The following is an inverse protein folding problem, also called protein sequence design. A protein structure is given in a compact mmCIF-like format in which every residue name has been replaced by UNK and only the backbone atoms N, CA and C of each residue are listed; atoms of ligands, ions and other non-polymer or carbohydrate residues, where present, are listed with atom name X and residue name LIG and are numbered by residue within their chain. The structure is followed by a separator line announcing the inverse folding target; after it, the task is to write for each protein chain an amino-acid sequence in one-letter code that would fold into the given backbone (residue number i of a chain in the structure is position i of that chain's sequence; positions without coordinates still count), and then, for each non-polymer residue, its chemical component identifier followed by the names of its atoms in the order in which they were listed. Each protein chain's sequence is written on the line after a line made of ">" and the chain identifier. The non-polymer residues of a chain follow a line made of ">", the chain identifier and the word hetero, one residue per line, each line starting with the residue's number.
data_IF_812111185057
#
_entry.id   IF_812111185057
#
_cell.length_a   1.000
_cell.length_b   1.000
_cell.length_c   1.000
_cell.angle_alpha   90.00
_cell.angle_beta   90.00
_cell.angle_gamma   90.00
#
_symmetry.space_group_name_H-M   'P 1'
#
loop_
_entity.id
_entity.type
_entity.pdbx_description
1 polymer ?
#
# COMPACT_ATOMS: atom_id res chain seq x y z
N UNK A 1 -6.53 56.22 -1.86
CA UNK A 1 -6.29 55.29 -0.35
C UNK A 1 -5.61 55.80 0.41
N UNK A 2 -5.48 57.10 1.47
CA UNK A 2 -4.97 57.42 2.29
C UNK A 2 -3.98 56.74 2.79
N UNK A 3 -3.06 57.09 3.61
CA UNK A 3 -2.39 56.25 4.18
C UNK A 3 -2.69 55.47 5.59
N UNK A 4 -3.68 56.24 6.29
CA UNK A 4 -4.42 56.32 7.09
C UNK A 4 -5.34 55.05 6.80
N UNK A 5 -6.27 54.89 6.48
CA UNK A 5 -6.77 53.40 5.55
C UNK A 5 -6.15 52.12 5.37
N UNK A 6 -4.49 52.30 4.72
CA UNK A 6 -3.92 51.29 4.71
C UNK A 6 -3.01 50.96 6.36
N UNK A 7 -2.87 51.81 7.09
CA UNK A 7 -2.70 51.46 8.09
C UNK A 7 -3.76 50.90 8.95
N UNK A 8 -4.47 51.24 9.11
CA UNK A 8 -6.20 50.43 9.40
C UNK A 8 -6.50 49.14 8.96
N UNK A 9 -6.82 49.17 7.79
CA UNK A 9 -6.42 47.58 7.17
C UNK A 9 -5.43 46.70 7.40
N UNK A 10 -4.22 47.13 7.82
CA UNK A 10 -3.15 46.26 8.24
C UNK A 10 -3.36 45.82 9.36
N UNK A 11 -4.23 47.21 11.07
CA UNK A 11 -3.99 45.92 12.19
C UNK A 11 -5.68 45.51 11.74
N UNK A 12 -6.20 45.55 11.47
CA UNK A 12 -7.42 44.86 11.73
C UNK A 12 -7.29 43.63 11.09
N UNK A 13 -6.44 43.26 9.91
CA UNK A 13 -5.99 42.24 9.32
C UNK A 13 -5.00 41.69 10.60
N UNK A 14 -4.40 42.24 11.73
CA UNK A 14 -3.48 41.81 12.38
C UNK A 14 -4.33 40.86 13.68
N UNK A 15 -5.53 42.08 13.84
CA UNK A 15 -5.90 42.05 15.23
C UNK A 15 -6.86 40.39 14.79
N UNK A 16 -7.41 40.49 13.38
CA UNK A 16 -8.52 39.50 12.93
C UNK A 16 -7.29 38.21 12.48
N UNK A 17 -6.47 38.34 12.53
CA UNK A 17 -5.26 36.69 12.38
C UNK A 17 -4.97 36.43 13.77
N UNK A 18 -4.72 37.46 14.62
CA UNK A 18 -4.58 36.74 16.45
C UNK A 18 -5.66 36.48 16.90
N UNK A 19 -7.25 37.02 16.50
CA UNK A 19 -8.60 36.00 17.47
C UNK A 19 -8.66 35.23 16.61
N UNK A 20 -8.39 34.57 15.40
CA UNK A 20 -8.95 33.18 14.68
C UNK A 20 -7.79 32.48 15.18
N UNK A 21 -6.16 32.99 15.31
CA UNK A 21 -5.16 31.80 16.08
C UNK A 21 -5.53 31.85 17.60
N UNK A 22 -6.19 32.36 18.34
CA UNK A 22 -6.99 32.64 19.42
C UNK A 22 -8.54 31.26 19.89
N UNK A 23 -9.00 32.08 19.03
CA UNK A 23 -9.88 31.08 18.94
C UNK A 23 -10.03 29.69 18.00
N UNK A 24 -8.82 29.59 17.37
CA UNK A 24 -7.83 27.95 17.27
C UNK A 24 -7.84 27.60 18.46
N UNK A 25 -6.89 28.17 19.13
CA UNK A 25 -6.15 27.41 20.32
C UNK A 25 -7.14 27.03 21.39
N UNK A 26 -8.00 27.96 21.71
CA UNK A 26 -9.53 27.89 22.51
C UNK A 26 -10.26 26.67 22.01
N UNK A 27 -10.14 26.00 20.54
CA UNK A 27 -10.95 25.03 20.40
C UNK A 27 -10.25 23.79 20.42
N UNK A 28 -8.59 23.95 19.98
CA UNK A 28 -7.74 22.40 19.93
C UNK A 28 -7.75 22.12 21.50
N UNK A 29 -8.04 23.11 22.38
CA UNK A 29 -7.65 22.71 23.96
C UNK A 29 -9.21 22.54 24.33
N UNK A 30 -10.49 22.67 23.55
CA UNK A 30 -11.44 22.43 24.30
C UNK A 30 -12.01 20.86 24.10
N UNK A 31 -11.47 20.35 24.78
CA UNK A 31 -11.91 18.72 25.37
C UNK A 31 -11.24 17.40 24.81
N UNK A 32 -11.93 16.65 24.50
CA UNK A 32 -11.04 15.62 23.97
C UNK A 32 -10.54 15.39 22.65
N UNK A 33 -10.83 16.63 21.72
CA UNK A 33 -10.40 17.15 20.43
C UNK A 33 -8.84 16.29 20.26
N UNK A 34 -8.38 16.77 20.74
CA UNK A 34 -6.47 16.92 21.01
C UNK A 34 -6.13 15.54 21.08
N UNK A 35 -6.84 14.64 22.04
CA UNK A 35 -6.30 13.92 22.35
C UNK A 35 -6.64 12.53 20.83
N UNK A 36 -7.90 12.50 20.67
CA UNK A 36 -8.45 11.74 19.46
C UNK A 36 -8.30 12.33 17.88
N UNK A 37 -7.63 13.71 18.21
CA UNK A 37 -6.82 13.91 16.78
C UNK A 37 -5.68 13.46 16.65
N UNK A 38 -4.81 13.23 18.07
CA UNK A 38 -3.37 12.32 17.90
C UNK A 38 -3.26 11.28 17.82
N UNK A 39 -4.43 10.28 18.09
CA UNK A 39 -5.07 8.88 17.92
C UNK A 39 -5.15 9.09 16.84
N UNK A 40 -5.48 9.22 15.79
CA UNK A 40 -6.09 9.37 14.45
C UNK A 40 -4.39 9.81 13.72
N UNK A 41 -4.04 10.97 13.88
CA UNK A 41 -2.36 10.36 13.50
C UNK A 41 -1.60 9.35 13.49
N UNK A 42 -1.56 9.23 14.81
CA UNK A 42 -0.52 8.33 15.40
C UNK A 42 -0.81 7.12 14.76
N UNK A 43 -2.13 6.86 14.69
CA UNK A 43 -2.52 5.66 13.91
C UNK A 43 -2.16 5.53 12.57
N UNK A 44 -2.23 6.43 11.51
CA UNK A 44 -1.84 5.99 10.17
C UNK A 44 -0.78 6.31 9.99
N UNK A 45 0.37 6.73 10.63
CA UNK A 45 1.51 7.07 10.81
C UNK A 45 2.54 5.30 11.03
N UNK A 46 1.32 5.02 12.13
CA UNK A 46 2.02 3.34 12.73
C UNK A 46 1.48 2.53 11.47
N UNK A 47 0.69 2.62 10.64
CA UNK A 47 -0.23 1.72 9.58
C UNK A 47 1.25 1.62 8.53
N UNK A 48 1.85 3.48 8.47
CA UNK A 48 2.54 3.08 7.14
C UNK A 48 3.87 2.37 7.27
N UNK A 49 4.25 2.61 8.66
CA UNK A 49 5.64 2.36 9.70
C UNK A 49 5.53 0.45 8.97
N UNK A 50 4.01 -0.23 9.35
CA UNK A 50 3.65 -1.01 9.47
C UNK A 50 4.06 -2.19 8.11
N UNK A 51 3.17 -1.13 7.45
CA UNK A 51 3.46 -1.20 5.81
C UNK A 51 4.59 -1.42 5.13
N UNK A 52 5.76 -0.62 5.56
CA UNK A 52 6.90 -0.79 4.90
C UNK A 52 7.56 -1.52 5.32
N UNK A 53 7.56 -1.83 6.84
CA UNK A 53 8.43 -3.17 7.44
C UNK A 53 7.72 -4.49 6.65
N UNK A 54 6.78 -4.55 6.64
CA UNK A 54 5.59 -5.84 5.84
C UNK A 54 5.96 -6.03 4.18
N UNK A 55 6.72 -4.76 3.84
CA UNK A 55 6.95 -5.06 2.25
C UNK A 55 8.53 -5.77 2.22
N UNK A 56 9.43 -5.02 3.18
CA UNK A 56 10.61 -4.81 3.40
C UNK A 56 10.74 -6.96 3.57
N UNK A 57 9.70 -7.14 4.91
CA UNK A 57 9.77 -8.57 4.83
C UNK A 57 8.87 -9.98 4.28
N UNK A 58 7.92 -9.08 3.20
CA UNK A 58 7.68 -9.76 1.69
C UNK A 58 8.89 -10.04 1.28
N UNK A 59 9.43 -8.56 0.57
CA UNK A 59 10.23 -9.18 -0.34
C UNK A 59 11.42 -9.79 -0.02
N UNK A 60 11.77 -10.02 0.88
CA UNK A 60 12.77 -10.87 1.53
C UNK A 60 12.17 -12.33 1.37
N UNK A 61 10.95 -12.63 1.71
CA UNK A 61 10.32 -13.74 1.64
C UNK A 61 9.67 -14.15 0.31
N UNK A 62 9.71 -13.38 -0.70
CA UNK A 62 9.42 -13.79 -2.04
C UNK A 62 10.63 -14.14 -2.73
N UNK A 63 11.47 -13.71 -2.42
CA UNK A 63 12.65 -13.99 -3.31
C UNK A 63 13.14 -15.56 -2.91
N UNK A 64 12.89 -16.13 -1.58
CA UNK A 64 12.59 -17.60 -1.86
C UNK A 64 11.95 -18.81 -2.50
N UNK A 65 11.02 -17.79 -3.26
CA UNK A 65 9.85 -18.77 -4.14
C UNK A 65 10.09 -17.76 -5.50
N UNK A 66 11.02 -18.30 -6.39
CA UNK A 66 12.00 -18.26 -7.65
C UNK A 66 10.78 -18.82 -8.52
N UNK A 67 10.19 -18.14 -9.12
CA UNK A 67 9.35 -18.42 -10.32
C UNK A 67 7.62 -18.06 -9.88
N UNK A 68 7.60 -17.84 -8.79
CA UNK A 68 5.95 -16.96 -8.45
C UNK A 68 5.12 -17.42 -8.27
N UNK A 69 4.53 -17.00 -7.16
CA UNK A 69 2.68 -17.31 -7.00
C UNK A 69 1.94 -17.24 -8.74
N UNK A 70 2.51 -16.21 -9.51
CA UNK A 70 2.03 -15.54 -9.80
C UNK A 70 1.21 -16.61 -11.44
N UNK A 71 0.42 -16.98 -12.00
CA UNK A 71 -0.26 -17.54 -13.15
C UNK A 71 -0.91 -18.51 -12.83
N UNK A 72 -0.73 -19.24 -11.05
CA UNK A 72 -1.67 -20.10 -10.89
C UNK A 72 -3.24 -19.51 -11.10
N UNK A 73 -4.18 -19.37 -12.28
CA UNK A 73 -4.77 -19.27 -12.65
C UNK A 73 -6.03 -20.34 -12.92
N UNK A 74 -7.62 -20.20 -12.23
CA UNK A 74 -8.72 -21.12 -13.11
C UNK A 74 -9.51 -20.43 -13.85
N UNK A 75 -9.65 -19.95 -15.43
CA UNK A 75 -10.70 -19.75 -16.13
C UNK A 75 -11.72 -20.49 -15.76
N UNK A 76 -12.96 -20.44 -15.71
CA UNK A 76 -14.30 -21.26 -15.60
C UNK A 76 -14.42 -21.01 -16.84
N UNK A 77 -15.31 -22.68 -17.33
CA UNK A 77 -15.60 -22.42 -18.96
C UNK A 77 -16.91 -21.33 -18.86
N UNK A 78 -17.39 -20.90 -20.17
CA UNK A 78 -17.97 -19.99 -20.65
C UNK A 78 -19.38 -20.69 -19.77
N UNK A 79 -20.15 -19.73 -19.34
CA UNK A 79 -21.43 -19.79 -19.13
C UNK A 79 -22.71 -19.37 -19.96
N UNK A 80 -22.11 -18.55 -20.61
CA UNK A 80 -23.18 -17.73 -21.55
C UNK A 80 -21.71 -17.18 -22.86
N UNK A 81 -22.42 -16.94 -23.85
CA UNK A 81 -22.22 -16.28 -25.08
C UNK A 81 -20.91 -14.85 -25.00
N UNK A 82 -21.08 -14.35 -24.17
CA UNK A 82 -20.68 -12.99 -23.38
C UNK A 82 -18.61 -13.46 -22.95
N UNK A 83 -19.19 -14.38 -21.98
CA UNK A 83 -17.87 -15.45 -21.40
C UNK A 83 -16.63 -15.90 -22.45
N UNK A 84 -17.48 -16.15 -23.49
CA UNK A 84 -16.68 -17.27 -24.73
C UNK A 84 -14.90 -16.67 -25.10
N UNK A 85 -14.76 -15.66 -25.09
CA UNK A 85 -13.51 -14.87 -24.96
C UNK A 85 -13.93 -14.39 -26.90
N UNK A 86 -12.43 -14.05 -26.51
CA UNK A 86 -12.34 -13.57 -28.79
C UNK A 86 -12.99 -14.63 -29.33
N UNK A 87 -13.51 -14.54 -30.20
CA UNK A 87 -13.81 -15.50 -31.27
C UNK A 87 -12.34 -15.05 -32.46
N UNK A 88 -11.92 -16.15 -32.61
CA UNK A 88 -11.06 -16.44 -33.90
C UNK A 88 -11.13 -17.54 -34.87
N UNK A 89 -11.12 -17.12 -35.88
CA UNK A 89 -11.23 -17.83 -37.15
C UNK A 89 -9.81 -18.95 -37.57
N UNK A 90 -9.55 -20.46 -36.53
CA UNK A 90 -8.41 -21.10 -36.72
C UNK A 90 -9.04 -22.02 -37.65
N UNK A 91 -8.33 -22.16 -38.79
CA UNK A 91 -8.64 -23.06 -39.83
C UNK A 91 -10.12 -23.42 -40.03
N UNK A 92 -10.53 -22.18 -40.32
CA UNK A 92 -12.53 -22.36 -40.55
C UNK A 92 -13.10 -22.42 -39.72
N UNK A 93 -12.78 -22.84 -38.70
CA UNK A 93 -13.56 -22.75 -37.17
C UNK A 93 -13.58 -21.57 -36.22
N UNK A 94 -14.70 -21.26 -35.87
CA UNK A 94 -14.81 -19.87 -34.99
C UNK A 94 -14.25 -20.39 -33.43
N UNK A 95 -13.17 -20.26 -33.17
CA UNK A 95 -12.37 -20.57 -31.72
C UNK A 95 -12.28 -19.46 -31.15
N UNK A 96 -12.68 -19.30 -29.82
CA UNK A 96 -12.77 -18.71 -28.96
C UNK A 96 -11.38 -18.62 -27.82
N UNK A 97 -10.86 -17.60 -27.65
CA UNK A 97 -9.80 -17.90 -26.07
C UNK A 97 -10.37 -16.83 -24.91
N UNK A 98 -10.25 -18.18 -24.28
CA UNK A 98 -10.71 -17.58 -22.78
C UNK A 98 -9.47 -16.87 -22.12
N UNK A 99 -8.08 -17.59 -22.63
CA UNK A 99 -6.54 -17.21 -21.70
C UNK A 99 -5.92 -17.25 -22.70
N UNK A 100 -4.70 -16.34 -22.48
CA UNK A 100 -3.36 -16.95 -23.35
C UNK A 100 -2.49 -15.92 -22.52
N UNK A 101 -0.97 -16.49 -22.45
CA UNK A 101 -0.15 -16.21 -21.60
C UNK A 101 0.72 -14.92 -22.42
N UNK A 102 1.33 -14.19 -21.36
CA UNK A 102 2.29 -13.25 -21.96
C UNK A 102 2.95 -13.24 -23.00
N UNK A 103 3.68 -14.65 -23.46
CA UNK A 103 4.86 -15.12 -24.26
C UNK A 103 3.87 -15.35 -26.02
N UNK A 104 2.46 -15.63 -25.72
CA UNK A 104 1.92 -15.81 -26.76
C UNK A 104 1.70 -14.51 -27.87
N UNK A 105 1.21 -13.47 -26.50
CA UNK A 105 0.82 -12.09 -27.20
C UNK A 105 1.23 -11.64 -28.25
N UNK A 106 2.02 -12.02 -29.41
CA UNK A 106 2.76 -11.16 -30.07
C UNK A 106 2.39 -11.90 -31.36
N UNK A 107 1.84 -13.40 -31.42
CA UNK A 107 1.61 -14.46 -32.33
C UNK A 107 -0.03 -13.89 -32.12
N UNK A 108 -0.96 -14.36 -31.27
CA UNK A 108 -2.23 -13.78 -31.05
C UNK A 108 -2.76 -12.71 -31.75
N UNK A 109 -1.81 -11.42 -31.20
CA UNK A 109 -2.00 -9.82 -31.91
C UNK A 109 -1.92 -10.04 -33.62
N UNK A 110 -0.67 -10.61 -34.03
CA UNK A 110 -0.46 -11.58 -35.59
C UNK A 110 -2.18 -11.96 -36.09
N UNK A 111 -2.42 -13.03 -35.48
CA UNK A 111 -3.95 -13.72 -35.60
C UNK A 111 -4.89 -12.98 -35.69
N UNK A 112 -5.21 -11.97 -34.58
CA UNK A 112 -6.04 -11.30 -34.43
C UNK A 112 -6.34 -10.22 -35.73
N UNK A 113 -5.21 -9.59 -36.12
CA UNK A 113 -5.21 -8.72 -37.12
C UNK A 113 -5.35 -9.46 -38.59
N UNK A 114 -4.55 -10.02 -38.46
CA UNK A 114 -4.86 -11.75 -40.19
C UNK A 114 -6.55 -11.77 -40.09
N UNK A 115 -7.17 -11.92 -39.07
CA UNK A 115 -9.04 -11.74 -39.14
C UNK A 115 -9.76 -10.41 -40.01
N UNK A 116 -8.92 -9.91 -39.57
CA UNK A 116 -9.37 -8.45 -39.96
C UNK A 116 -8.78 -7.65 -40.95
N UNK A 117 -8.45 -8.86 -42.37
CA UNK A 117 -8.09 -8.29 -43.18
C UNK A 117 -6.42 -7.96 -43.32
N UNK A 118 -5.55 -8.55 -42.45
CA UNK A 118 -4.27 -7.62 -42.20
C UNK A 118 -2.97 -8.19 -42.17
N UNK A 119 -2.42 -8.66 -43.46
CA UNK A 119 -1.91 -9.55 -43.81
C UNK A 119 -0.30 -9.47 -43.29
N UNK A 120 0.06 -8.11 -43.65
CA UNK A 120 1.79 -8.28 -43.46
C UNK A 120 1.69 -6.89 -41.94
N UNK A 121 1.94 -7.73 -41.11
CA UNK A 121 2.42 -7.33 -39.26
C UNK A 121 3.27 -8.00 -38.90
N UNK A 122 4.26 -6.46 -38.88
CA UNK A 122 5.76 -6.95 -38.56
C UNK A 122 5.97 -6.69 -36.61
N UNK A 123 6.46 -7.78 -36.19
CA UNK A 123 6.25 -7.16 -34.60
C UNK A 123 6.89 -6.20 -33.90
N UNK A 124 6.12 -4.75 -33.90
CA UNK A 124 7.01 -3.83 -33.30
C UNK A 124 6.57 -2.64 -33.93
N UNK A 125 5.79 -2.56 -35.34
CA UNK A 125 5.18 -1.59 -35.83
C UNK A 125 4.25 -0.44 -35.00
N UNK A 126 4.40 0.52 -35.42
CA UNK A 126 3.14 1.70 -34.56
C UNK A 126 1.57 0.21 -34.99
N UNK A 127 1.33 0.05 -36.03
CA UNK A 127 -0.15 -0.53 -36.24
C UNK A 127 0.17 -2.05 -35.67
N UNK A 128 1.11 -2.67 -35.23
CA UNK A 128 0.78 -4.00 -34.26
C UNK A 128 0.88 -3.44 -32.86
N UNK A 129 1.15 -2.51 -32.37
CA UNK A 129 1.09 -1.70 -31.28
C UNK A 129 -0.39 -1.21 -31.14
N UNK A 130 -0.82 -0.64 -32.02
CA UNK A 130 -2.49 -0.70 -31.87
C UNK A 130 -3.12 -1.92 -31.73
N UNK A 131 -2.93 -2.84 -33.04
CA UNK A 131 -3.73 -3.95 -32.64
C UNK A 131 -3.55 -4.64 -31.00
N UNK A 132 -2.42 -4.57 -30.63
CA UNK A 132 -1.85 -5.13 -29.23
C UNK A 132 -2.92 -4.58 -28.51
N UNK A 133 -2.68 -3.32 -28.56
CA UNK A 133 -3.71 -2.24 -27.57
C UNK A 133 -4.91 -2.35 -27.48
N UNK A 134 -5.79 -2.65 -28.77
CA UNK A 134 -6.86 -2.56 -28.93
C UNK A 134 -7.25 -4.57 -28.73
N UNK A 135 -6.51 -4.93 -28.69
CA UNK A 135 -6.52 -6.95 -28.53
C UNK A 135 -6.81 -6.69 -26.89
N UNK A 136 -5.54 -6.43 -26.09
CA UNK A 136 -5.15 -6.83 -25.02
C UNK A 136 -6.54 -5.34 -23.82
N UNK A 137 -6.68 -4.64 -24.92
CA UNK A 137 -8.07 -3.80 -23.96
C UNK A 137 -9.37 -4.74 -23.23
N UNK A 138 -9.55 -5.89 -23.77
CA UNK A 138 -10.32 -6.89 -23.64
C UNK A 138 -10.20 -7.93 -22.48
N UNK A 139 -8.71 -7.80 -22.53
CA UNK A 139 -8.04 -9.02 -21.48
C UNK A 139 -7.34 -8.30 -20.43
N UNK A 140 -7.25 -8.95 -19.12
CA UNK A 140 -7.01 -8.32 -17.70
C UNK A 140 -5.94 -9.21 -17.31
N UNK A 141 -4.39 -8.47 -17.30
CA UNK A 141 -3.55 -9.49 -17.04
C UNK A 141 -3.24 -9.96 -15.20
N UNK A 142 -3.42 -11.16 -15.39
CA UNK A 142 -3.16 -11.89 -14.05
C UNK A 142 -1.88 -12.73 -14.44
N UNK A 143 -0.98 -12.33 -13.07
CA UNK A 143 0.15 -12.43 -13.21
C UNK A 143 0.89 -12.77 -14.57
N UNK A 144 1.27 -13.88 -15.16
CA UNK A 144 1.68 -13.83 -16.70
C UNK A 144 0.94 -14.37 -17.64
N UNK A 145 -0.77 -14.64 -17.47
CA UNK A 145 -1.89 -14.66 -18.52
C UNK A 145 -2.61 -13.94 -18.51
N UNK A 146 -2.89 -13.41 -19.59
CA UNK A 146 -4.33 -12.84 -19.81
C UNK A 146 -5.46 -13.41 -19.87
N UNK A 147 -6.45 -13.10 -19.39
CA UNK A 147 -7.99 -13.50 -19.40
C UNK A 147 -9.06 -12.37 -19.65
N UNK A 148 -10.06 -13.20 -20.22
CA UNK A 148 -10.71 -12.32 -20.68
C UNK A 148 -11.57 -11.40 -19.84
N UNK A 149 -11.80 -10.21 -19.88
CA UNK A 149 -12.67 -9.07 -18.98
C UNK A 149 -14.00 -9.92 -18.46
N UNK A 150 -14.46 -10.78 -19.69
CA UNK A 150 -15.94 -11.22 -18.80
C UNK A 150 -15.65 -12.55 -18.40
N UNK A 151 -14.73 -12.83 -18.74
CA UNK A 151 -14.72 -14.58 -18.05
C UNK A 151 -14.60 -14.77 -16.68
N UNK A 152 -15.23 -15.49 -15.77
CA UNK A 152 -14.92 -16.09 -14.64
C UNK A 152 -13.84 -16.58 -14.25
N UNK A 153 -12.66 -15.63 -13.74
CA UNK A 153 -11.14 -16.06 -13.22
C UNK A 153 -11.35 -16.01 -11.70
N UNK A 154 -10.55 -17.33 -11.40
CA UNK A 154 -9.91 -17.50 -10.00
C UNK A 154 -8.47 -17.59 -10.26
N UNK A 155 -8.06 -15.91 -9.52
CA UNK A 155 -6.97 -15.92 -9.29
C UNK A 155 -6.28 -16.95 -8.23
N UNK A 156 -5.47 -17.53 -8.04
CA UNK A 156 -4.95 -18.77 -6.48
C UNK A 156 -3.62 -17.93 -6.41
N UNK A 157 -3.21 -17.06 -6.90
CA UNK A 157 -1.81 -17.06 -6.65
C UNK A 157 -1.92 -15.63 -6.12
N UNK A 158 -3.07 -14.42 -6.73
CA UNK A 158 -3.00 -13.59 -5.27
C UNK A 158 -3.85 -13.77 -4.15
N UNK A 159 -4.58 -14.85 -3.85
CA UNK A 159 -4.90 -15.52 -2.90
C UNK A 159 -3.87 -15.53 -1.98
N UNK A 160 -3.10 -16.47 -2.61
CA UNK A 160 -2.28 -17.74 -1.84
C UNK A 160 -1.18 -15.99 -1.26
N UNK A 161 -0.99 -15.48 -2.10
CA UNK A 161 0.21 -14.19 -2.00
C UNK A 161 -0.45 -12.77 -0.79
N UNK A 162 -2.07 -13.02 -0.72
CA UNK A 162 -2.91 -12.33 0.51
C UNK A 162 -2.30 -13.05 1.79
N UNK A 163 -3.03 -14.26 2.07
CA UNK A 163 -2.49 -15.01 3.14
C UNK A 163 -0.81 -14.83 3.39
N UNK A 164 -0.11 -15.08 2.17
CA UNK A 164 1.13 -14.95 3.11
C UNK A 164 1.32 -13.57 3.50
N UNK A 165 0.90 -12.47 2.76
CA UNK A 165 1.37 -11.22 3.20
C UNK A 165 0.59 -10.41 4.66
N UNK A 166 -0.91 -11.65 5.20
CA UNK A 166 -1.32 -11.32 5.97
C UNK A 166 -0.86 -11.87 7.29
N UNK A 167 -0.46 -13.21 7.04
CA UNK A 167 0.20 -13.82 7.76
C UNK A 167 2.05 -13.21 8.48
N UNK A 168 2.25 -13.01 7.03
CA UNK A 168 3.94 -11.28 7.65
C UNK A 168 3.36 -10.19 8.21
N UNK A 169 1.94 -9.80 8.26
CA UNK A 169 1.40 -8.29 8.92
C UNK A 169 1.23 -8.64 10.17
N UNK A 170 0.71 -9.92 10.39
CA UNK A 170 0.09 -10.29 11.83
C UNK A 170 2.15 -10.71 12.88
N UNK A 171 2.79 -11.24 11.84
CA UNK A 171 4.04 -11.67 12.73
C UNK A 171 5.03 -10.42 12.84
N UNK A 172 4.46 -8.89 12.19
CA UNK A 172 5.53 -7.92 11.98
C UNK A 172 5.02 -7.20 13.17
N UNK A 173 3.21 -6.96 13.32
CA UNK A 173 3.20 -6.48 14.20
C UNK A 173 3.20 -7.15 15.78
N UNK A 174 3.67 -8.66 15.82
CA UNK A 174 3.92 -9.30 16.94
C UNK A 174 5.26 -8.39 17.33
N UNK A 175 5.97 -8.67 16.24
CA UNK A 175 7.13 -8.08 16.80
C UNK A 175 7.53 -6.80 17.12
N UNK A 176 6.90 -6.16 16.78
CA UNK A 176 6.99 -4.59 16.76
C UNK A 176 6.52 -4.23 18.17
N UNK A 177 4.95 -5.00 18.91
CA UNK A 177 4.48 -4.97 20.02
C UNK A 177 5.49 -5.79 21.37
N UNK A 178 6.10 -6.64 20.96
CA UNK A 178 7.41 -7.91 21.75
C UNK A 178 8.71 -7.14 21.76
N UNK A 179 8.96 -5.61 20.39
CA UNK A 179 10.13 -5.28 20.90
C UNK A 179 9.48 -3.40 22.00
N UNK A 180 9.04 -3.08 21.60
CA UNK A 180 7.79 -2.22 22.59
C UNK A 180 7.88 -2.20 24.20
N UNK A 181 7.13 -3.44 24.34
CA UNK A 181 7.32 -4.22 25.70
C UNK A 181 8.52 -4.25 25.96
N UNK A 182 9.33 -5.34 25.21
CA UNK A 182 10.83 -5.60 25.83
C UNK A 182 11.89 -3.96 26.52
N UNK A 183 11.65 -3.13 25.32
CA UNK A 183 12.66 -2.03 25.34
C UNK A 183 12.28 -1.16 26.96
N UNK A 184 10.43 -0.52 27.28
CA UNK A 184 10.06 -0.47 28.00
C UNK A 184 10.32 -1.21 29.84
N UNK A 185 10.56 -2.83 29.35
CA UNK A 185 11.00 -3.34 31.02
C UNK A 185 12.35 -2.76 30.86
N UNK A 186 13.32 -3.17 30.03
CA UNK A 186 14.83 -2.38 30.16
C UNK A 186 15.09 -1.72 30.58
N UNK A 187 14.37 -0.69 30.30
CA UNK A 187 14.24 1.19 30.84
C UNK A 187 14.15 1.40 31.86
N UNK A 188 13.26 0.56 32.71
CA UNK A 188 12.90 0.64 34.04
C UNK A 188 14.22 -0.05 35.14
N UNK A 189 14.37 -1.25 34.52
CA UNK A 189 15.59 -1.68 34.80
C UNK A 189 16.84 -1.04 35.33
N UNK A 190 17.04 -0.75 34.19
CA UNK A 190 18.46 0.67 34.07
C UNK A 190 18.49 1.98 35.15
N UNK A 191 17.08 2.14 34.84
CA UNK A 191 16.36 3.30 36.11
C UNK A 191 16.55 2.81 37.25
N UNK A 192 16.46 1.78 37.71
CA UNK A 192 16.16 0.91 38.79
C UNK A 192 17.26 0.62 39.29
N UNK A 193 18.28 0.18 38.55
CA UNK A 193 20.25 0.20 39.01
C UNK A 193 20.65 1.48 38.72
N UNK A 194 20.22 2.40 37.73
CA UNK A 194 20.78 3.76 38.20
C UNK A 194 20.29 4.23 39.53
N UNK A 195 19.43 4.01 39.67
CA UNK A 195 19.11 4.67 41.30
C UNK A 195 19.75 4.04 42.62
N UNK A 196 19.70 2.25 42.28
CA UNK A 196 20.72 2.31 43.57
C UNK A 196 22.17 2.31 43.51
N UNK A 197 22.61 2.23 42.23
CA UNK A 197 24.00 3.23 41.98
C UNK A 197 24.16 4.50 42.64
N UNK A 198 23.16 5.66 42.66
CA UNK A 198 22.94 6.56 42.79
C UNK A 198 22.05 7.10 43.57
N UNK A 199 21.55 6.53 44.43
CA UNK A 199 21.66 6.45 45.93
C UNK A 199 22.47 7.05 46.87
N UNK A 200 22.90 8.54 46.41
CA UNK A 200 23.30 9.22 47.36
C UNK A 200 23.34 8.99 49.08
N UNK A 201 24.28 8.60 49.65
CA UNK A 201 24.15 8.23 51.17
C UNK A 201 23.15 9.57 51.71
N UNK A 202 22.22 9.44 52.10
CA UNK A 202 21.21 10.75 52.74
C UNK A 202 22.61 11.43 53.79
N UNK A 203 22.58 12.59 54.06
CA UNK A 203 22.97 13.09 54.26
C UNK A 203 23.10 12.74 56.18
N UNK A 204 23.94 12.69 56.79
CA UNK A 204 23.89 11.86 57.61
C UNK A 204 23.51 13.11 58.70
N UNK A 205 22.46 13.61 58.93
CA UNK A 205 22.09 14.82 60.32
C UNK A 205 22.02 13.89 62.01
N UNK A 206 23.91 13.79 61.76
CA UNK A 206 24.04 13.72 63.23
C UNK A 206 25.72 14.33 63.93
N UNK A 207 25.71 15.59 63.45
CA UNK A 207 26.24 15.97 64.26
C UNK A 207 26.39 17.58 64.67
N UNK A 208 25.14 17.65 65.73
CA UNK A 208 24.73 19.15 66.41
C UNK A 208 25.24 18.14 68.11
N UNK A 209 26.24 18.17 68.36
CA UNK A 209 26.79 18.30 70.30
C UNK A 209 27.44 19.57 70.63
N UNK A 210 26.77 20.27 71.15
CA UNK A 210 27.75 21.68 71.59
C UNK A 210 28.88 20.64 73.05
N UNK A 211 29.85 20.94 72.71
CA UNK A 211 30.85 21.03 74.49
C UNK A 211 31.96 21.87 74.24
#
# INVERSE_FOLDING_TARGET
>A
MTEEEKLAKKEAKKAKGKNLIAEFKKFITRGNILDMSVGVIMGSAFNAIVTALTKILLSVATWAVPGGLNGLITVLPAVNDAQRGAGFLVDGVTKHFQTFTTAEVNERVIQFAANQGVTDLTVGDATFLQWKSSMLSNYTLHGTTYAYNMSAVIDWGTFINAIISFLIIALTLFVIVKTFTSLQAKRKLFEEQLASKFKKPEPTEEETKPE
#
